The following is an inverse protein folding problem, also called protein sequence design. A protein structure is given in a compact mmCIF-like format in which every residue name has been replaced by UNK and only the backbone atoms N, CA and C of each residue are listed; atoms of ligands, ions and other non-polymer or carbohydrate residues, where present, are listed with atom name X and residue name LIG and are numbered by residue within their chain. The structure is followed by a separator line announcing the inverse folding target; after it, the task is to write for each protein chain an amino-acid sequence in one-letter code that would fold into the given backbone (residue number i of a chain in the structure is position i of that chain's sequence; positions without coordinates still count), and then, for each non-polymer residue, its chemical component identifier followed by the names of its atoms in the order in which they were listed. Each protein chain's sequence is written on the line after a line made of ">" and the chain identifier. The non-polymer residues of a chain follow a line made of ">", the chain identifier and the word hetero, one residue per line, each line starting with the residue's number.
data_IF_652760414206
#
_entry.id   IF_652760414206
#
_cell.length_a   1.000
_cell.length_b   1.000
_cell.length_c   1.000
_cell.angle_alpha   90.00
_cell.angle_beta   90.00
_cell.angle_gamma   90.00
#
_symmetry.space_group_name_H-M   'P 1'
#
loop_
_entity.id
_entity.type
_entity.pdbx_description
1 polymer ?
#
# COMPACT_ATOMS: atom_id res chain seq x y z
N UNK A 1 -11.37 -52.72 51.57
CA UNK A 1 -12.31 -51.60 52.03
C UNK A 1 -12.18 -50.27 51.20
N UNK A 2 -13.21 -50.15 50.64
CA UNK A 2 -13.04 -49.34 49.17
C UNK A 2 -13.53 -47.76 50.05
N UNK A 3 -12.90 -46.61 50.10
CA UNK A 3 -13.26 -45.43 50.14
C UNK A 3 -13.66 -44.89 48.96
N UNK A 4 -14.94 -44.45 49.14
CA UNK A 4 -15.62 -43.42 48.14
C UNK A 4 -15.16 -42.10 48.37
N UNK A 5 -13.85 -41.45 47.36
CA UNK A 5 -14.01 -40.47 46.49
C UNK A 5 -15.73 -39.47 46.26
N UNK A 6 -15.31 -37.99 47.26
CA UNK A 6 -16.30 -37.50 47.42
C UNK A 6 -16.40 -36.41 45.90
N UNK A 7 -17.32 -37.31 44.89
CA UNK A 7 -17.44 -36.08 43.23
C UNK A 7 -18.33 -34.90 44.10
N UNK A 8 -17.07 -34.15 43.93
CA UNK A 8 -17.15 -32.37 44.43
C UNK A 8 -17.87 -32.17 42.58
N UNK A 9 -19.56 -32.31 42.91
CA UNK A 9 -20.32 -31.51 42.13
C UNK A 9 -20.35 -30.54 41.77
N UNK A 10 -18.99 -29.72 40.50
CA UNK A 10 -19.02 -28.22 40.16
C UNK A 10 -20.38 -27.95 39.65
N UNK A 11 -21.36 -27.42 40.27
CA UNK A 11 -22.77 -26.66 39.62
C UNK A 11 -22.19 -25.44 39.25
N UNK A 12 -21.46 -25.23 38.13
CA UNK A 12 -21.18 -24.35 37.52
C UNK A 12 -22.68 -23.01 37.20
N UNK A 13 -22.12 -21.86 37.66
CA UNK A 13 -23.36 -20.51 38.15
C UNK A 13 -24.24 -20.45 36.70
N UNK A 14 -25.60 -20.85 36.92
CA UNK A 14 -26.05 -20.41 35.63
C UNK A 14 -25.79 -19.03 34.98
N UNK A 15 -25.74 -17.85 35.92
CA UNK A 15 -24.70 -17.04 35.37
C UNK A 15 -23.67 -16.62 34.32
N UNK A 16 -22.44 -18.06 35.15
CA UNK A 16 -21.21 -17.67 34.38
C UNK A 16 -21.51 -18.66 32.91
N UNK A 17 -22.67 -19.73 32.49
CA UNK A 17 -23.23 -19.94 31.65
C UNK A 17 -23.74 -19.23 30.09
N UNK A 18 -24.34 -18.16 30.65
CA UNK A 18 -25.25 -16.91 30.47
C UNK A 18 -23.96 -16.18 29.75
N UNK A 19 -22.58 -15.95 30.33
CA UNK A 19 -21.48 -14.95 30.40
C UNK A 19 -20.47 -15.35 29.48
N UNK A 20 -20.73 -16.74 29.31
CA UNK A 20 -20.09 -17.55 28.41
C UNK A 20 -19.97 -17.47 26.61
N UNK A 21 -21.83 -17.70 26.80
CA UNK A 21 -22.57 -17.87 25.39
C UNK A 21 -22.66 -16.11 25.39
N UNK A 22 -22.73 -15.20 25.78
CA UNK A 22 -22.81 -14.09 25.50
C UNK A 22 -21.06 -13.47 24.90
N UNK A 23 -20.43 -13.90 25.83
CA UNK A 23 -18.71 -13.47 25.25
C UNK A 23 -18.82 -13.95 23.74
N UNK A 24 -19.04 -15.60 23.46
CA UNK A 24 -18.50 -15.68 21.90
C UNK A 24 -19.59 -15.35 21.26
N UNK A 25 -20.81 -15.01 21.44
CA UNK A 25 -21.76 -14.72 20.63
C UNK A 25 -21.20 -13.31 20.27
N UNK A 26 -21.20 -12.45 21.03
CA UNK A 26 -19.68 -11.29 20.67
C UNK A 26 -18.77 -11.06 20.00
N UNK A 27 -17.85 -12.24 19.99
CA UNK A 27 -16.82 -12.27 19.58
C UNK A 27 -16.44 -13.06 18.31
N UNK A 28 -17.89 -14.26 18.36
CA UNK A 28 -18.27 -14.69 16.87
C UNK A 28 -18.39 -13.28 15.90
N UNK A 29 -19.23 -12.04 16.00
CA UNK A 29 -19.64 -10.90 15.42
C UNK A 29 -18.48 -10.30 15.20
N UNK A 30 -17.68 -9.37 16.08
CA UNK A 30 -16.76 -9.11 16.19
C UNK A 30 -15.31 -9.23 14.88
N UNK A 31 -15.10 -10.93 15.09
CA UNK A 31 -14.57 -11.80 13.94
C UNK A 31 -15.13 -11.14 12.64
N UNK A 32 -16.12 -11.69 12.40
CA UNK A 32 -16.85 -11.45 11.10
C UNK A 32 -17.00 -10.00 10.43
N UNK A 33 -17.20 -9.00 11.37
CA UNK A 33 -16.68 -7.34 10.73
C UNK A 33 -15.21 -7.21 10.28
N UNK A 34 -14.03 -7.78 11.02
CA UNK A 34 -12.70 -7.45 10.88
C UNK A 34 -12.43 -8.59 9.70
N UNK A 35 -12.96 -9.60 9.52
CA UNK A 35 -12.69 -10.42 8.33
C UNK A 35 -13.51 -10.23 6.45
N UNK A 36 -14.24 -9.56 7.26
CA UNK A 36 -15.01 -8.34 6.36
C UNK A 36 -16.10 -9.40 5.40
N UNK A 37 -16.63 -10.30 6.22
CA UNK A 37 -17.44 -11.39 6.15
C UNK A 37 -18.95 -10.93 6.44
N UNK A 38 -19.17 -10.00 7.29
CA UNK A 38 -20.26 -9.10 7.28
C UNK A 38 -21.00 -7.94 6.31
N UNK A 39 -21.93 -8.17 5.65
CA UNK A 39 -22.91 -7.72 4.55
C UNK A 39 -22.85 -5.89 4.69
N UNK A 40 -21.77 -5.24 4.16
CA UNK A 40 -21.98 -3.61 4.69
C UNK A 40 -23.05 -3.35 5.17
N UNK A 41 -23.27 -2.97 6.32
CA UNK A 41 -24.87 -1.90 6.58
C UNK A 41 -24.16 -0.76 6.12
N UNK A 42 -25.10 -0.04 5.56
CA UNK A 42 -25.23 1.10 4.71
C UNK A 42 -24.89 2.48 5.16
N UNK A 43 -23.87 2.62 6.11
CA UNK A 43 -23.55 3.47 6.55
C UNK A 43 -22.60 4.79 5.15
N UNK A 44 -23.29 5.55 5.00
CA UNK A 44 -22.93 6.70 4.19
C UNK A 44 -21.75 7.36 4.92
N UNK A 45 -20.50 6.80 4.47
CA UNK A 45 -19.11 7.57 5.27
C UNK A 45 -18.03 6.63 4.06
N UNK A 46 -17.77 7.85 3.91
CA UNK A 46 -16.68 7.87 2.40
C UNK A 46 -16.25 6.11 1.54
N UNK A 47 -17.03 6.64 0.37
CA UNK A 47 -16.52 6.12 -0.48
C UNK A 47 -15.24 6.92 -1.56
N UNK A 48 -13.89 6.15 -1.35
CA UNK A 48 -13.54 6.85 -2.31
C UNK A 48 -13.56 7.00 -3.46
N UNK A 49 -13.70 8.03 -4.38
CA UNK A 49 -14.06 8.25 -5.45
C UNK A 49 -13.27 7.33 -6.30
N UNK A 50 -14.00 6.91 -7.28
CA UNK A 50 -13.13 5.67 -8.05
C UNK A 50 -12.74 7.13 -8.98
N UNK A 51 -11.22 6.78 -9.50
CA UNK A 51 -10.71 7.44 -10.51
C UNK A 51 -11.17 7.27 -11.72
N UNK A 52 -12.00 8.17 -12.68
CA UNK A 52 -12.33 7.78 -13.99
C UNK A 52 -10.84 7.43 -14.71
N UNK A 53 -10.81 6.20 -15.23
CA UNK A 53 -10.85 5.60 -16.34
C UNK A 53 -11.08 6.42 -17.03
N UNK A 54 -10.09 7.34 -17.96
CA UNK A 54 -10.29 8.33 -19.09
C UNK A 54 -10.44 7.06 -20.00
N UNK A 55 -11.14 6.82 -20.94
CA UNK A 55 -11.09 6.01 -22.04
C UNK A 55 -10.42 6.90 -22.92
N UNK A 56 -9.14 6.09 -23.68
CA UNK A 56 -8.54 6.61 -24.88
C UNK A 56 -9.39 7.28 -26.08
N UNK A 57 -9.14 8.69 -26.41
CA UNK A 57 -9.37 9.32 -27.74
C UNK A 57 -10.06 8.04 -28.65
N UNK A 58 -11.29 7.88 -28.71
CA UNK A 58 -11.74 6.83 -29.70
C UNK A 58 -11.72 7.87 -31.23
N UNK A 59 -10.78 7.54 -32.01
CA UNK A 59 -10.90 8.60 -33.28
C UNK A 59 -12.65 8.24 -33.76
N UNK A 60 -13.35 9.63 -33.64
CA UNK A 60 -14.59 9.60 -34.40
C UNK A 60 -14.85 9.42 -35.70
N UNK A 61 -15.85 8.56 -36.90
CA UNK A 61 -15.69 8.63 -38.08
C UNK A 61 -16.72 10.34 -38.54
N UNK A 62 -15.87 10.16 -39.78
CA UNK A 62 -16.78 11.84 -40.35
C UNK A 62 -17.83 11.07 -40.87
N UNK A 63 -18.67 12.52 -40.08
CA UNK A 63 -20.02 12.47 -40.90
C UNK A 63 -21.04 12.69 -39.84
N UNK A 64 -21.22 13.06 -38.41
CA UNK A 64 -22.61 13.06 -37.50
C UNK A 64 -22.76 14.77 -37.18
N UNK A 65 -23.44 15.27 -37.19
CA UNK A 65 -23.57 17.12 -36.62
C UNK A 65 -23.54 16.92 -34.96
N UNK A 66 -22.95 17.78 -34.49
CA UNK A 66 -22.65 17.69 -33.29
C UNK A 66 -23.91 18.26 -32.02
N UNK A 67 -24.79 17.13 -31.52
CA UNK A 67 -25.50 17.80 -30.61
C UNK A 67 -25.44 19.26 -29.62
N UNK A 68 -26.24 19.84 -29.62
CA UNK A 68 -25.86 21.41 -28.94
C UNK A 68 -25.84 21.49 -27.61
N UNK A 69 -25.00 22.20 -27.13
CA UNK A 69 -24.42 22.40 -25.97
C UNK A 69 -25.79 22.89 -24.98
N UNK A 70 -26.22 22.43 -23.99
CA UNK A 70 -27.43 22.82 -22.63
C UNK A 70 -26.60 23.22 -21.89
N UNK A 71 -27.90 24.82 -20.73
CA UNK A 71 -27.13 25.39 -19.93
C UNK A 71 -27.12 24.76 -18.82
N UNK A 72 -26.25 25.13 -17.98
CA UNK A 72 -25.77 24.77 -16.04
C UNK A 72 -26.76 26.12 -16.02
N UNK A 73 -28.30 25.18 -15.33
CA UNK A 73 -28.59 26.39 -14.50
C UNK A 73 -28.70 26.00 -12.88
N UNK A 74 -27.55 26.89 -12.09
CA UNK A 74 -27.05 26.87 -11.11
C UNK A 74 -28.30 27.98 -10.53
N UNK A 75 -29.11 27.61 -9.23
CA UNK A 75 -29.75 28.68 -8.39
C UNK A 75 -28.98 29.10 -7.66
N UNK A 76 -28.23 30.50 -7.62
CA UNK A 76 -27.99 31.08 -6.57
C UNK A 76 -28.80 31.79 -5.73
N UNK A 77 -28.52 31.43 -4.51
CA UNK A 77 -29.00 32.59 -3.16
C UNK A 77 -27.80 32.01 -2.14
N UNK A 78 -27.07 32.55 -1.72
CA UNK A 78 -27.24 33.64 -1.19
C UNK A 78 -26.16 33.98 0.65
N UNK A 79 -25.54 33.76 0.46
CA UNK A 79 -25.52 34.94 2.15
C UNK A 79 -23.87 35.82 1.98
N UNK A 80 -23.78 37.11 1.25
CA UNK A 80 -23.30 38.20 1.23
C UNK A 80 -23.33 38.77 2.66
N UNK A 81 -21.71 38.96 3.22
CA UNK A 81 -21.41 39.93 3.90
C UNK A 81 -20.18 39.41 4.20
N UNK A 82 -18.99 40.29 4.56
CA UNK A 82 -18.66 41.71 4.18
C UNK A 82 -17.31 41.76 3.60
N UNK A 83 -16.46 42.33 2.69
CA UNK A 83 -15.64 42.75 2.77
C UNK A 83 -14.80 44.10 3.81
N UNK A 84 -13.73 44.01 3.82
CA UNK A 84 -12.95 44.83 3.62
C UNK A 84 -11.93 45.37 2.53
N UNK A 85 -12.07 45.83 1.90
CA UNK A 85 -10.81 45.98 0.09
C UNK A 85 -10.04 46.68 1.43
N UNK A 86 -8.78 46.16 1.15
CA UNK A 86 -7.37 47.23 1.29
C UNK A 86 -6.38 47.18 -0.21
N UNK A 87 -6.69 48.49 0.07
CA UNK A 87 -6.04 49.45 -0.95
C UNK A 87 -4.73 48.90 -1.51
N UNK A 88 -5.02 49.60 -3.02
CA UNK A 88 -3.81 49.26 -3.46
C UNK A 88 -2.27 49.84 -2.98
N UNK A 89 -1.25 48.91 -2.56
CA UNK A 89 0.09 49.39 -2.33
C UNK A 89 0.89 49.87 -3.49
N UNK A 90 0.95 50.76 -3.77
CA UNK A 90 2.27 51.29 -4.80
C UNK A 90 3.35 50.73 -4.57
N UNK A 91 3.73 50.26 -5.88
CA UNK A 91 5.40 49.78 -6.26
C UNK A 91 6.32 51.31 -6.46
N UNK A 92 7.01 51.37 -5.64
CA UNK A 92 8.17 52.06 -5.41
C UNK A 92 9.14 51.85 -6.82
N UNK A 93 9.50 52.93 -7.90
CA UNK A 93 10.24 52.99 -8.82
C UNK A 93 11.94 52.38 -8.56
N UNK A 94 11.96 51.76 -9.36
CA UNK A 94 13.49 50.93 -9.26
C UNK A 94 14.09 51.46 -9.00
N UNK A 95 15.46 51.77 -8.53
CA UNK A 95 16.75 52.13 -8.70
C UNK A 95 17.75 51.62 -9.77
N UNK A 96 18.27 52.54 -10.73
CA UNK A 96 18.93 52.58 -11.68
C UNK A 96 20.06 51.46 -11.66
N UNK A 97 20.00 50.47 -12.59
CA UNK A 97 21.49 49.52 -12.30
C UNK A 97 22.71 50.45 -13.09
N UNK A 98 23.62 50.04 -12.75
CA UNK A 98 24.75 50.55 -13.14
C UNK A 98 25.48 50.42 -14.18
N UNK A 99 25.85 50.99 -14.99
CA UNK A 99 26.35 50.58 -16.74
C UNK A 99 27.47 49.70 -16.76
N UNK A 100 27.13 49.00 -18.08
CA UNK A 100 27.11 47.66 -17.95
C UNK A 100 28.77 47.89 -18.68
N UNK A 101 29.72 46.80 -18.68
CA UNK A 101 31.30 46.51 -18.05
C UNK A 101 30.76 46.14 -19.86
N UNK A 102 31.87 46.58 -20.90
CA UNK A 102 32.68 46.09 -22.11
C UNK A 102 32.46 44.65 -22.41
N UNK A 103 31.64 44.17 -23.62
CA UNK A 103 31.51 43.18 -23.76
C UNK A 103 33.09 42.49 -24.14
N UNK A 104 33.38 41.64 -23.24
CA UNK A 104 34.49 40.25 -23.00
C UNK A 104 34.10 39.70 -24.37
N UNK A 105 35.25 39.90 -25.73
CA UNK A 105 34.93 38.67 -26.67
C UNK A 105 34.75 37.58 -26.64
N UNK A 106 33.83 37.02 -27.35
CA UNK A 106 33.29 35.73 -26.99
C UNK A 106 34.29 34.87 -27.29
N UNK A 107 35.15 34.13 -26.69
CA UNK A 107 36.16 32.90 -27.43
C UNK A 107 35.27 31.87 -27.80
N UNK A 108 35.63 31.27 -29.06
CA UNK A 108 35.07 30.59 -30.24
C UNK A 108 34.80 29.07 -28.79
N UNK A 109 33.54 29.18 -28.50
CA UNK A 109 33.26 27.96 -28.10
C UNK A 109 33.54 26.53 -28.75
N UNK A 110 34.53 25.98 -28.72
CA UNK A 110 34.92 24.52 -29.14
C UNK A 110 33.38 23.87 -28.93
N UNK A 111 32.71 23.57 -30.41
CA UNK A 111 31.52 22.60 -30.17
C UNK A 111 31.89 21.52 -29.76
N UNK A 112 32.10 21.19 -28.66
CA UNK A 112 32.31 20.02 -28.29
C UNK A 112 32.03 18.18 -28.58
N UNK A 113 33.03 17.69 -29.09
CA UNK A 113 32.39 16.89 -29.82
C UNK A 113 31.65 15.82 -29.28
N UNK A 114 30.42 15.07 -29.81
CA UNK A 114 29.13 14.59 -29.13
C UNK A 114 29.55 13.40 -28.52
N UNK A 115 29.40 13.01 -27.22
CA UNK A 115 30.14 12.60 -26.10
C UNK A 115 29.73 10.71 -26.71
N UNK A 116 30.77 10.07 -26.42
CA UNK A 116 30.40 8.98 -27.04
C UNK A 116 29.09 8.29 -26.02
N UNK A 117 27.94 7.79 -26.46
CA UNK A 117 26.79 7.57 -26.14
C UNK A 117 27.00 5.62 -25.40
N UNK A 118 27.08 6.06 -24.12
CA UNK A 118 26.66 4.93 -23.00
C UNK A 118 26.15 3.96 -23.47
N UNK A 119 26.08 2.81 -24.28
CA UNK A 119 25.13 1.70 -24.30
C UNK A 119 24.16 1.13 -22.80
N UNK A 120 25.28 1.65 -22.04
CA UNK A 120 24.06 1.15 -20.14
C UNK A 120 23.90 2.10 -19.63
N UNK A 121 23.71 3.38 -20.21
CA UNK A 121 23.47 4.68 -19.36
C UNK A 121 21.90 4.74 -19.54
N UNK A 122 21.05 5.49 -18.99
CA UNK A 122 20.02 6.16 -18.78
C UNK A 122 19.69 6.82 -17.37
N UNK A 123 18.53 7.05 -17.59
CA UNK A 123 17.56 7.45 -16.30
C UNK A 123 16.75 6.73 -15.37
N UNK A 124 16.23 6.60 -14.38
CA UNK A 124 15.61 5.99 -13.38
C UNK A 124 13.96 6.82 -13.60
N UNK A 125 13.03 5.88 -14.17
CA UNK A 125 12.07 6.00 -14.52
C UNK A 125 10.90 6.40 -13.61
N UNK A 126 10.96 5.25 -12.64
CA UNK A 126 9.83 4.87 -11.65
C UNK A 126 10.99 3.74 -10.67
N UNK A 127 10.30 4.03 -9.49
CA UNK A 127 11.10 2.87 -7.95
C UNK A 127 9.67 2.64 -7.47
N UNK A 128 9.45 0.94 -7.79
CA UNK A 128 8.45 0.73 -7.15
C UNK A 128 8.77 -0.61 -6.35
N UNK A 129 8.75 -0.33 -5.01
CA UNK A 129 8.24 -0.93 -3.69
C UNK A 129 7.92 -2.30 -4.12
N UNK A 130 8.36 -3.79 -3.84
CA UNK A 130 8.04 -4.72 -4.09
C UNK A 130 7.90 -5.50 -2.31
N UNK A 131 6.74 -5.60 -1.75
CA UNK A 131 6.94 -6.47 -0.84
C UNK A 131 6.82 -7.76 -1.19
N UNK A 132 8.02 -8.54 -1.14
CA UNK A 132 7.91 -10.63 -1.27
C UNK A 132 7.56 -11.02 0.13
N UNK A 133 6.61 -11.78 0.54
CA UNK A 133 6.69 -12.58 1.46
C UNK A 133 7.38 -13.76 1.51
N UNK A 134 7.93 -13.74 2.91
CA UNK A 134 9.30 -14.47 3.06
C UNK A 134 9.14 -16.17 3.08
N UNK A 135 9.21 -16.53 2.33
CA UNK A 135 9.30 -18.20 2.25
C UNK A 135 9.60 -19.02 3.69
N UNK A 136 8.51 -19.50 4.26
CA UNK A 136 8.47 -19.81 5.12
C UNK A 136 9.13 -21.76 5.86
N UNK A 137 9.77 -21.69 6.79
CA UNK A 137 10.38 -22.81 7.12
C UNK A 137 9.56 -23.98 7.45
N UNK A 138 8.02 -23.46 7.65
CA UNK A 138 7.32 -24.14 8.36
C UNK A 138 7.51 -24.24 9.87
N UNK A 139 8.43 -23.87 10.84
CA UNK A 139 8.49 -24.07 11.94
C UNK A 139 7.88 -23.10 12.70
N UNK A 140 6.92 -22.08 12.46
CA UNK A 140 5.36 -22.09 12.98
C UNK A 140 4.32 -22.62 12.80
N UNK A 141 3.66 -23.14 11.84
CA UNK A 141 3.27 -23.88 11.60
C UNK A 141 3.27 -25.29 12.07
N UNK A 142 4.36 -25.95 12.57
CA UNK A 142 4.67 -27.41 13.60
C UNK A 142 4.86 -26.05 14.92
N UNK A 143 4.99 -25.64 15.03
CA UNK A 143 4.84 -25.47 16.66
C UNK A 143 3.79 -24.85 16.56
N UNK A 144 2.94 -24.38 15.87
CA UNK A 144 1.60 -23.59 15.87
C UNK A 144 0.38 -25.49 15.84
N UNK A 145 0.70 -26.20 15.12
CA UNK A 145 0.10 -27.43 15.11
C UNK A 145 -0.13 -28.01 16.69
N UNK A 146 1.17 -27.95 16.91
CA UNK A 146 1.47 -29.09 17.99
C UNK A 146 0.96 -28.32 19.48
N UNK A 147 1.42 -26.75 19.43
CA UNK A 147 0.34 -26.18 20.82
C UNK A 147 -0.89 -26.20 20.66
N UNK A 148 -1.67 -25.95 19.40
CA UNK A 148 -3.21 -25.57 18.93
C UNK A 148 -3.53 -27.11 19.80
N UNK A 149 -3.29 -28.36 18.85
CA UNK A 149 -3.55 -29.83 19.38
C UNK A 149 -3.50 -29.79 20.87
N UNK A 150 -2.31 -29.28 21.81
CA UNK A 150 -2.60 -29.88 22.69
C UNK A 150 -3.70 -29.24 23.85
N UNK A 151 -3.44 -28.10 23.23
CA UNK A 151 -5.07 -26.85 23.92
C UNK A 151 -5.90 -27.58 23.39
N UNK A 152 -6.52 -27.67 22.17
CA UNK A 152 -7.78 -28.40 21.49
C UNK A 152 -8.13 -29.56 22.58
N UNK A 153 -7.07 -30.30 22.59
CA UNK A 153 -7.04 -31.56 23.34
C UNK A 153 -8.04 -31.65 25.14
N UNK A 154 -7.66 -29.88 25.80
CA UNK A 154 -8.07 -30.05 27.07
C UNK A 154 -9.41 -29.36 27.02
N UNK A 155 -9.88 -29.05 25.45
CA UNK A 155 -11.14 -28.20 25.33
C UNK A 155 -12.20 -29.23 25.33
N UNK A 156 -12.92 -29.41 26.10
CA UNK A 156 -14.22 -30.62 25.76
C UNK A 156 -13.92 -32.47 26.56
N UNK A 157 -15.00 -33.18 26.35
CA UNK A 157 -15.00 -34.25 26.15
C UNK A 157 -15.11 -35.10 24.99
N UNK A 158 -15.01 -36.65 25.47
CA UNK A 158 -15.18 -37.39 24.14
C UNK A 158 -14.83 -37.23 22.56
N UNK A 159 -16.10 -37.23 21.67
CA UNK A 159 -15.74 -36.67 20.15
C UNK A 159 -15.60 -35.24 20.44
N UNK A 160 -16.10 -34.39 21.09
CA UNK A 160 -15.43 -32.87 21.05
C UNK A 160 -14.10 -32.52 20.69
N UNK A 161 -13.40 -33.51 21.94
CA UNK A 161 -12.15 -33.63 22.04
C UNK A 161 -11.30 -33.39 20.99
N UNK A 162 -11.65 -34.90 20.52
CA UNK A 162 -10.91 -35.38 18.95
C UNK A 162 -11.24 -34.29 17.88
N UNK A 163 -12.12 -33.35 17.46
CA UNK A 163 -12.67 -32.09 16.67
C UNK A 163 -11.63 -31.29 17.17
N UNK A 164 -12.23 -30.97 18.47
CA UNK A 164 -11.04 -29.29 18.81
C UNK A 164 -9.33 -29.82 18.37
N UNK A 165 -8.97 -30.66 18.82
CA UNK A 165 -7.39 -30.84 18.62
C UNK A 165 -7.40 -31.19 17.06
N UNK A 166 -8.16 -31.24 16.07
CA UNK A 166 -7.60 -31.29 14.88
C UNK A 166 -7.93 -30.24 14.26
N UNK A 167 -9.12 -29.48 14.68
CA UNK A 167 -9.28 -27.70 14.37
C UNK A 167 -8.39 -27.05 15.17
N UNK A 168 -7.79 -27.33 16.39
CA UNK A 168 -6.57 -26.50 16.40
C UNK A 168 -5.15 -26.30 15.87
N UNK A 169 -5.01 -28.00 15.72
CA UNK A 169 -3.78 -28.08 14.86
C UNK A 169 -3.70 -27.55 13.33
N UNK A 170 -5.00 -27.48 13.06
CA UNK A 170 -5.01 -26.97 11.54
C UNK A 170 -5.03 -25.54 11.77
N UNK A 171 -5.94 -25.15 12.37
CA UNK A 171 -5.85 -23.37 12.93
C UNK A 171 -4.33 -22.73 13.50
N UNK A 172 -4.04 -23.26 13.89
CA UNK A 172 -2.49 -23.21 14.33
C UNK A 172 -1.44 -23.35 13.40
N UNK A 173 -1.26 -24.61 12.31
CA UNK A 173 -0.79 -24.15 11.64
C UNK A 173 -0.54 -23.14 10.81
N UNK A 174 -1.53 -22.87 10.19
CA UNK A 174 -2.23 -22.15 9.25
C UNK A 174 -1.69 -20.66 9.66
N UNK A 175 -2.17 -20.59 10.70
CA UNK A 175 -1.58 -19.30 11.77
C UNK A 175 -0.11 -19.18 11.76
N UNK A 176 0.32 -19.76 12.19
CA UNK A 176 1.63 -20.18 12.25
C UNK A 176 2.66 -20.06 10.68
N UNK A 177 2.18 -20.43 9.84
CA UNK A 177 2.69 -20.35 8.33
C UNK A 177 2.69 -18.86 7.92
N UNK A 178 1.55 -18.15 8.07
CA UNK A 178 1.20 -16.77 7.93
C UNK A 178 1.89 -15.94 8.95
N UNK A 179 2.10 -15.96 9.83
CA UNK A 179 3.08 -15.47 11.41
C UNK A 179 4.37 -15.20 11.06
N UNK A 180 4.68 -16.23 10.32
CA UNK A 180 6.12 -16.52 9.97
C UNK A 180 6.52 -16.16 8.50
N UNK A 181 5.15 -15.94 7.38
CA UNK A 181 5.43 -15.42 6.16
C UNK A 181 5.70 -13.96 6.24
N UNK A 182 4.78 -13.43 7.13
CA UNK A 182 4.58 -11.87 7.07
C UNK A 182 6.21 -11.07 7.85
N UNK A 183 6.20 -12.11 9.38
CA UNK A 183 8.04 -11.94 9.87
C UNK A 183 9.03 -11.87 9.02
N UNK A 184 9.32 -12.85 7.76
CA UNK A 184 10.14 -12.72 7.06
C UNK A 184 9.95 -12.51 5.74
N UNK A 185 9.08 -11.63 5.77
CA UNK A 185 8.77 -10.33 4.38
C UNK A 185 9.87 -9.48 3.97
N UNK A 186 10.56 -9.53 3.25
CA UNK A 186 11.57 -8.56 2.45
C UNK A 186 11.10 -7.88 1.53
N UNK A 187 11.24 -6.38 2.04
CA UNK A 187 10.98 -5.27 1.04
C UNK A 187 11.94 -5.39 -0.18
N UNK A 188 11.40 -5.59 -1.64
CA UNK A 188 12.53 -5.43 -2.75
C UNK A 188 12.25 -4.71 -3.42
N UNK A 189 12.95 -3.92 -4.22
CA UNK A 189 12.55 -2.94 -5.34
C UNK A 189 12.95 -3.69 -6.55
N UNK A 190 11.68 -3.05 -7.23
CA UNK A 190 11.85 -2.80 -8.67
C UNK A 190 12.00 -1.86 -9.17
N UNK A 191 13.16 -1.00 -9.90
CA UNK A 191 13.70 0.29 -10.49
C UNK A 191 13.72 -0.01 -12.46
N UNK A 192 12.76 0.56 -12.65
CA UNK A 192 12.69 1.20 -14.28
C UNK A 192 13.45 2.12 -14.31
N UNK A 193 14.39 1.45 -15.13
CA UNK A 193 15.30 2.15 -16.27
C UNK A 193 15.14 2.54 -17.19
N UNK A 194 15.45 4.20 -17.93
CA UNK A 194 15.33 4.05 -19.25
C UNK A 194 16.34 4.19 -19.53
N UNK A 195 16.55 3.69 -20.64
CA UNK A 195 17.87 3.90 -21.32
C UNK A 195 17.95 4.66 -21.92
N UNK A 196 18.93 5.21 -22.40
CA UNK A 196 19.49 6.55 -23.61
C UNK A 196 18.91 5.53 -25.14
N UNK A 197 19.11 4.77 -25.29
CA UNK A 197 18.49 3.48 -26.45
C UNK A 197 16.88 3.74 -26.74
N UNK A 198 16.19 4.34 -26.00
CA UNK A 198 14.72 4.15 -25.23
C UNK A 198 14.23 2.77 -25.05
N UNK A 199 15.22 1.90 -24.69
CA UNK A 199 14.32 0.79 -23.59
C UNK A 199 14.35 1.40 -22.62
N UNK A 200 13.16 0.24 -22.07
CA UNK A 200 13.39 0.14 -20.33
C UNK A 200 13.60 -1.33 -19.93
N UNK A 201 14.63 -1.03 -18.97
CA UNK A 201 14.82 -2.41 -17.86
C UNK A 201 14.70 -2.10 -16.35
N UNK A 202 14.01 -3.42 -16.16
CA UNK A 202 13.67 -3.67 -14.74
C UNK A 202 14.96 -4.16 -13.87
N UNK A 203 15.49 -3.66 -12.97
CA UNK A 203 16.61 -3.70 -11.98
C UNK A 203 15.91 -4.32 -10.46
N UNK A 204 16.40 -5.62 -10.05
CA UNK A 204 15.54 -5.92 -8.68
C UNK A 204 16.86 -5.71 -7.92
N UNK A 205 16.30 -4.38 -6.87
CA UNK A 205 17.81 -4.08 -5.96
C UNK A 205 16.90 -4.39 -4.61
N UNK A 206 17.74 -5.20 -3.18
CA UNK A 206 17.54 -5.27 -2.08
C UNK A 206 17.09 -4.32 -1.60
N UNK A 207 17.47 -2.67 -1.88
CA UNK A 207 17.16 -1.66 -1.06
C UNK A 207 17.12 -0.11 -2.19
N UNK A 208 16.03 0.40 -1.47
CA UNK A 208 16.03 1.33 -3.08
C UNK A 208 17.12 2.69 -2.57
N UNK A 209 17.70 2.49 -1.36
CA UNK A 209 18.83 3.76 -0.88
C UNK A 209 18.64 4.84 -1.16
N UNK A 210 19.36 5.83 -1.48
CA UNK A 210 19.09 7.13 -1.77
C UNK A 210 18.21 7.56 -2.96
N UNK A 211 18.29 6.68 -4.16
CA UNK A 211 17.53 6.61 -5.70
C UNK A 211 16.51 7.39 -6.13
N UNK A 212 16.54 8.17 -6.81
CA UNK A 212 15.16 9.09 -7.18
C UNK A 212 14.82 8.85 -8.62
N UNK A 213 13.78 8.96 -8.95
CA UNK A 213 13.35 9.09 -10.20
C UNK A 213 13.68 10.20 -11.23
N UNK A 214 14.73 10.57 -12.23
CA UNK A 214 14.92 11.47 -12.72
C UNK A 214 16.75 11.02 -12.71
N UNK A 215 17.32 10.65 -12.06
CA UNK A 215 18.47 10.20 -11.47
C UNK A 215 19.55 9.66 -12.93
N UNK A 216 20.42 9.88 -13.05
CA UNK A 216 21.47 9.45 -14.37
C UNK A 216 22.22 8.29 -13.59
N UNK A 217 21.86 7.15 -14.33
CA UNK A 217 22.16 5.86 -13.80
C UNK A 217 23.13 5.03 -15.02
N UNK A 218 24.01 4.02 -14.61
CA UNK A 218 24.62 3.30 -15.71
C UNK A 218 24.32 2.08 -14.86
N UNK A 219 24.07 1.24 -15.71
CA UNK A 219 23.30 -0.78 -15.30
C UNK A 219 25.17 -0.95 -15.61
N UNK A 220 25.88 -1.97 -14.42
CA UNK A 220 26.82 -2.34 -14.24
C UNK A 220 26.91 -3.88 -14.00
N UNK A 221 26.97 -4.96 -14.51
CA UNK A 221 26.78 -6.10 -14.00
C UNK A 221 25.29 -6.74 -13.16
N UNK A 222 24.43 -5.86 -13.56
CA UNK A 222 23.16 -5.56 -12.88
C UNK A 222 22.96 -5.00 -11.63
N UNK A 223 23.80 -4.27 -11.68
CA UNK A 223 23.94 -2.84 -10.39
C UNK A 223 23.76 -1.68 -10.62
N UNK A 224 22.83 -1.03 -10.17
CA UNK A 224 22.81 0.50 -10.62
C UNK A 224 24.42 1.02 -10.35
N UNK A 225 24.75 2.28 -10.82
CA UNK A 225 25.92 2.65 -10.57
C UNK A 225 25.66 4.26 -10.78
N UNK A 226 25.82 5.26 -9.52
CA UNK A 226 25.53 6.94 -10.35
C UNK A 226 26.96 7.33 -10.97
N UNK A 227 25.76 8.13 -12.74
CA UNK A 227 26.81 8.68 -13.47
C UNK A 227 26.72 9.94 -12.37
N UNK A 228 27.81 10.44 -12.25
CA UNK A 228 28.40 11.54 -11.94
C UNK A 228 29.01 12.54 -13.32
#
# INVERSE_FOLDING_TARGET
>A
MHIHEASARQVTHPILIVAAVAVVLFCSVGTAAILGWLPSSSGSGYQPVPAIQHPAPAVPPPGAPAPLAQPSTDPMLAQSAAQPVTLAATQPPAPAAPPAAPPAASAPTSAAAPAPHCRNCGVIAAIHEVHTRGQGSGLGAAGGAVLGGLLGNQVGGGHGRQLATIAGAVGGAVAGNQIEGNMKSTSSYNVVVRMDDGRTRNVHLASAGNWRAGEPVRIVNGTLRAER
#
